data_IF_878876846829
#
_entry.id   IF_878876846829
#
_cell.length_a   1.000
_cell.length_b   1.000
_cell.length_c   1.000
_cell.angle_alpha   90.00
_cell.angle_beta   90.00
_cell.angle_gamma   90.00
#
_symmetry.space_group_name_H-M   'P 1'
#
loop_
_entity.id
_entity.type
_entity.pdbx_description
1 polymer ?
#
# COMPACT_ATOMS: atom_id res chain seq x y z
N UNK A 1 22.43 111.83 -0.91
CA UNK A 1 22.07 113.08 -0.71
C UNK A 1 20.45 112.97 -0.40
N UNK A 2 19.82 113.53 0.81
CA UNK A 2 18.90 113.43 1.34
C UNK A 2 17.83 111.98 1.35
N UNK A 3 18.00 111.64 2.62
CA UNK A 3 16.98 110.61 3.41
C UNK A 3 15.71 111.16 3.65
N UNK A 4 14.91 110.95 3.53
CA UNK A 4 13.34 111.03 4.47
C UNK A 4 12.62 110.09 4.25
N UNK A 5 11.74 108.95 4.61
CA UNK A 5 10.99 108.87 5.37
C UNK A 5 9.77 108.55 5.17
N UNK A 6 8.99 107.15 4.98
CA UNK A 6 7.67 106.99 5.06
C UNK A 6 7.43 106.04 6.90
N UNK A 7 6.39 106.93 7.14
CA UNK A 7 6.04 106.05 8.42
C UNK A 7 5.61 104.85 8.67
N UNK A 8 5.95 104.80 9.69
CA UNK A 8 5.33 102.46 10.38
C UNK A 8 4.22 102.50 10.46
N UNK A 9 3.44 101.63 10.24
CA UNK A 9 2.26 100.78 10.82
C UNK A 9 2.18 100.00 10.63
N UNK A 10 1.79 99.40 12.45
CA UNK A 10 1.37 98.08 12.86
C UNK A 10 0.49 96.99 12.74
N UNK A 11 0.99 95.87 12.20
CA UNK A 11 0.25 94.64 12.56
C UNK A 11 -1.00 95.07 12.80
N UNK A 12 -2.33 94.06 12.53
CA UNK A 12 -3.12 92.89 12.75
C UNK A 12 -4.04 91.81 11.36
N UNK A 13 -3.57 91.10 11.45
CA UNK A 13 -3.78 89.86 10.67
C UNK A 13 -5.35 89.94 10.91
N UNK A 14 -5.84 89.14 9.51
CA UNK A 14 -7.17 89.00 9.59
C UNK A 14 -6.99 87.68 8.19
N UNK A 15 -6.92 86.66 8.77
CA UNK A 15 -7.17 85.22 7.89
C UNK A 15 -8.44 85.17 7.30
N UNK A 16 -8.38 85.66 6.16
CA UNK A 16 -9.35 85.07 4.98
C UNK A 16 -9.23 83.69 5.22
N UNK A 17 -10.51 83.16 4.31
CA UNK A 17 -11.10 81.62 4.62
C UNK A 17 -9.93 81.13 3.53
N UNK A 18 -9.28 80.18 3.62
CA UNK A 18 -8.40 79.17 2.85
C UNK A 18 -9.59 79.02 1.61
N UNK A 19 -9.27 78.61 0.13
CA UNK A 19 -9.52 78.27 -1.00
C UNK A 19 -9.55 76.58 -0.24
N UNK A 20 -11.62 76.19 -0.64
CA UNK A 20 -12.05 74.88 -0.30
C UNK A 20 -10.90 74.13 -1.60
N UNK A 21 -10.37 73.12 -1.17
CA UNK A 21 -9.83 72.12 -1.72
C UNK A 21 -10.78 71.44 -2.36
N UNK A 22 -11.45 71.44 -4.15
CA UNK A 22 -12.36 70.90 -4.66
C UNK A 22 -12.07 69.40 -4.65
N UNK A 23 -10.50 68.99 -4.60
CA UNK A 23 -10.67 67.85 -4.82
C UNK A 23 -10.88 66.76 -3.33
N UNK A 24 -10.93 67.22 -2.17
CA UNK A 24 -11.71 66.81 -0.96
C UNK A 24 -12.77 66.69 -0.88
N UNK A 25 -13.73 67.55 -1.39
CA UNK A 25 -15.15 67.44 -1.26
C UNK A 25 -15.63 66.50 -2.72
N UNK A 26 -14.29 66.08 -4.13
CA UNK A 26 -15.00 65.14 -5.08
C UNK A 26 -14.90 63.88 -4.13
N UNK A 27 -13.53 63.37 -3.56
CA UNK A 27 -13.21 62.03 -2.88
C UNK A 27 -14.31 61.66 -1.89
N UNK A 28 -14.56 62.11 -0.99
CA UNK A 28 -15.88 62.32 -0.15
C UNK A 28 -17.54 62.16 -0.78
N UNK A 29 -17.50 62.79 -1.81
CA UNK A 29 -18.54 62.43 -2.80
C UNK A 29 -18.51 61.31 -3.02
N UNK A 30 -17.44 60.41 -3.99
CA UNK A 30 -17.39 59.26 -4.42
C UNK A 30 -17.68 58.23 -3.24
N UNK A 31 -17.03 58.86 -2.22
CA UNK A 31 -17.41 57.88 -0.79
C UNK A 31 -19.20 57.42 -0.32
N UNK A 32 -19.64 58.46 -0.56
CA UNK A 32 -20.64 58.97 0.07
C UNK A 32 -22.06 58.75 -1.26
N UNK A 33 -21.55 58.13 -2.49
CA UNK A 33 -22.41 58.04 -3.54
C UNK A 33 -23.09 56.61 -3.15
N UNK A 34 -24.41 56.48 -2.13
CA UNK A 34 -25.34 55.45 -1.94
C UNK A 34 -24.67 54.19 -3.57
N UNK A 35 -24.18 53.50 -2.87
CA UNK A 35 -24.21 52.43 -3.70
C UNK A 35 -25.48 52.05 -4.33
N UNK A 36 -25.63 51.71 -5.51
CA UNK A 36 -26.78 51.67 -6.74
C UNK A 36 -27.27 50.00 -5.73
N UNK A 37 -28.75 50.43 -4.94
CA UNK A 37 -29.29 49.84 -4.33
C UNK A 37 -29.38 48.15 -4.95
N UNK A 38 -29.15 47.69 -3.94
CA UNK A 38 -29.19 46.25 -4.43
C UNK A 38 -30.36 45.30 -4.95
N UNK A 39 -30.29 45.43 -6.57
CA UNK A 39 -31.68 45.08 -7.14
C UNK A 39 -31.83 44.04 -6.97
N UNK A 40 -33.04 43.48 -6.95
CA UNK A 40 -33.87 42.20 -6.18
C UNK A 40 -33.22 40.99 -6.61
N UNK A 41 -33.01 41.38 -8.71
CA UNK A 41 -31.60 40.21 -9.08
C UNK A 41 -30.46 40.37 -8.73
N UNK A 42 -29.99 40.99 -7.52
CA UNK A 42 -28.39 40.78 -7.38
C UNK A 42 -28.52 40.47 -5.82
N UNK A 43 -29.88 40.37 -5.25
CA UNK A 43 -30.39 39.78 -4.21
C UNK A 43 -31.06 37.96 -4.36
N UNK A 44 -31.29 37.74 -5.40
CA UNK A 44 -31.82 36.70 -5.64
C UNK A 44 -30.53 35.84 -6.38
N UNK A 45 -29.52 36.45 -7.01
CA UNK A 45 -28.42 35.97 -7.39
C UNK A 45 -27.68 35.37 -6.97
N UNK A 46 -27.26 36.61 -5.79
CA UNK A 46 -26.67 36.44 -4.14
C UNK A 46 -27.24 35.20 -3.47
N UNK A 47 -28.41 34.72 -3.50
CA UNK A 47 -29.04 33.73 -2.55
C UNK A 47 -28.91 32.33 -3.40
N UNK A 48 -28.84 32.42 -4.99
CA UNK A 48 -28.61 30.82 -5.71
C UNK A 48 -27.42 31.05 -5.06
N UNK A 49 -26.18 31.83 -5.13
CA UNK A 49 -25.07 31.44 -4.89
C UNK A 49 -24.61 30.87 -4.10
N UNK A 50 -25.17 31.52 -2.67
CA UNK A 50 -25.72 30.91 -1.16
C UNK A 50 -25.77 29.58 -1.49
N UNK A 51 -26.86 29.30 -1.69
CA UNK A 51 -27.43 28.26 -1.29
C UNK A 51 -26.95 27.14 -2.28
N UNK A 52 -26.18 27.34 -3.50
CA UNK A 52 -25.42 26.39 -4.45
C UNK A 52 -24.09 25.98 -3.40
N UNK A 53 -23.16 26.60 -2.59
CA UNK A 53 -22.10 26.62 -2.24
C UNK A 53 -22.40 26.26 -0.58
N UNK A 54 -23.76 25.70 -0.50
CA UNK A 54 -24.73 25.38 1.24
C UNK A 54 -25.06 23.92 0.68
N UNK A 55 -25.48 23.76 -0.54
CA UNK A 55 -25.77 22.28 -0.73
C UNK A 55 -24.74 21.66 -1.40
N UNK A 56 -23.59 22.11 -1.94
CA UNK A 56 -21.92 21.40 -2.45
C UNK A 56 -21.39 21.10 -1.25
N UNK A 57 -21.59 22.06 -0.26
CA UNK A 57 -20.64 21.94 0.93
C UNK A 57 -21.28 20.56 1.66
N UNK A 58 -22.95 20.43 2.02
CA UNK A 58 -23.71 19.48 2.57
C UNK A 58 -23.25 18.07 1.38
N UNK A 59 -23.49 18.48 0.15
CA UNK A 59 -23.52 17.18 -0.30
C UNK A 59 -21.96 16.62 -0.47
N UNK A 60 -20.90 17.30 -0.01
CA UNK A 60 -19.15 16.68 0.16
C UNK A 60 -19.37 16.26 1.34
N UNK A 61 -19.82 16.74 2.19
CA UNK A 61 -19.97 16.09 3.64
C UNK A 61 -20.51 14.52 3.94
N UNK A 62 -21.90 15.12 3.31
CA UNK A 62 -23.01 13.75 3.28
C UNK A 62 -21.81 12.57 2.18
N UNK A 63 -20.85 12.80 1.09
CA UNK A 63 -20.74 11.73 0.31
C UNK A 63 -19.48 11.44 1.04
N UNK A 64 -18.83 11.78 2.00
CA UNK A 64 -17.77 11.32 2.92
C UNK A 64 -18.03 10.65 3.87
N UNK A 65 -19.15 10.82 4.66
CA UNK A 65 -20.04 9.81 5.40
C UNK A 65 -20.24 8.83 4.96
N UNK A 66 -20.79 8.79 3.47
CA UNK A 66 -21.15 7.41 2.79
C UNK A 66 -20.21 6.40 2.47
N UNK A 67 -18.69 7.45 2.55
CA UNK A 67 -17.66 6.38 2.39
C UNK A 67 -16.82 5.84 2.89
N UNK A 68 -16.90 6.86 4.11
CA UNK A 68 -16.13 6.52 5.78
C UNK A 68 -16.46 4.86 5.90
N UNK A 69 -17.41 4.04 6.00
CA UNK A 69 -17.27 2.67 6.20
C UNK A 69 -16.51 1.74 5.52
N UNK A 70 -16.37 2.12 3.93
CA UNK A 70 -15.78 1.33 3.01
C UNK A 70 -14.17 1.69 2.72
N UNK A 71 -13.65 3.29 2.97
CA UNK A 71 -12.33 3.72 3.07
C UNK A 71 -11.78 3.74 4.24
N UNK A 72 -12.76 2.72 5.37
CA UNK A 72 -11.80 3.07 6.61
C UNK A 72 -10.96 1.98 6.77
N UNK A 73 -10.69 0.97 5.54
CA UNK A 73 -9.36 -0.19 5.11
C UNK A 73 -9.08 0.35 4.10
N UNK A 74 -7.59 -0.32 3.61
CA UNK A 74 -6.74 -0.12 2.73
C UNK A 74 -7.58 -1.11 1.78
N UNK A 75 -8.57 -2.12 1.65
CA UNK A 75 -9.54 -3.22 1.33
C UNK A 75 -10.86 -2.38 0.60
N UNK A 76 -11.37 -1.27 0.92
CA UNK A 76 -12.50 -0.62 0.22
C UNK A 76 -13.60 -1.46 0.78
N UNK A 77 -13.81 -2.36 1.96
CA UNK A 77 -14.53 -2.82 2.32
C UNK A 77 -15.11 -2.96 3.48
N UNK A 78 -16.03 -2.47 2.91
CA UNK A 78 -17.63 -1.80 4.39
C UNK A 78 -17.17 -2.75 5.42
N UNK A 79 -17.03 -2.59 7.06
CA UNK A 79 -17.02 -2.76 8.03
C UNK A 79 -16.08 -4.19 8.14
N UNK A 80 -14.78 -4.03 7.29
CA UNK A 80 -13.73 -4.82 7.41
C UNK A 80 -13.41 -5.21 9.07
N UNK A 81 -13.25 -6.32 9.54
CA UNK A 81 -12.76 -5.98 11.16
C UNK A 81 -11.63 -7.41 10.22
N UNK A 82 -10.11 -6.64 10.98
CA UNK A 82 -8.86 -6.93 11.28
C UNK A 82 -8.83 -8.05 12.01
N UNK A 83 -9.41 -8.44 13.10
CA UNK A 83 -9.11 -9.55 14.00
C UNK A 83 -9.70 -10.86 13.36
N UNK A 84 -10.77 -10.82 12.23
CA UNK A 84 -10.95 -12.09 11.90
C UNK A 84 -11.00 -12.34 10.48
N UNK A 85 -11.33 -11.08 9.76
CA UNK A 85 -11.40 -11.25 8.15
C UNK A 85 -9.96 -11.59 7.56
N UNK A 86 -9.19 -10.72 7.76
CA UNK A 86 -7.61 -11.11 7.38
C UNK A 86 -7.32 -11.97 7.64
N UNK A 87 -7.52 -13.29 8.75
CA UNK A 87 -7.20 -14.57 9.06
C UNK A 87 -7.53 -15.11 8.08
N UNK A 88 -9.65 -15.27 7.68
CA UNK A 88 -10.52 -16.05 7.16
C UNK A 88 -9.89 -16.22 5.33
N UNK A 89 -9.16 -14.54 5.08
CA UNK A 89 -8.23 -14.15 3.32
C UNK A 89 -7.30 -15.15 3.30
N UNK A 90 -6.49 -15.08 4.82
CA UNK A 90 -5.11 -16.04 4.49
C UNK A 90 -5.10 -17.51 4.38
N UNK A 91 -6.14 -17.92 5.18
CA UNK A 91 -6.54 -19.69 5.67
C UNK A 91 -7.50 -19.84 4.10
N UNK A 92 -8.32 -18.96 3.28
CA UNK A 92 -8.44 -19.28 2.08
C UNK A 92 -7.80 -19.38 1.05
N UNK A 93 -6.91 -18.64 0.99
CA UNK A 93 -5.66 -18.58 0.20
C UNK A 93 -4.57 -19.67 0.46
N UNK A 94 -4.41 -19.90 1.49
CA UNK A 94 -3.13 -21.25 1.70
C UNK A 94 -3.91 -22.40 1.42
N UNK A 95 -5.67 -22.65 1.78
CA UNK A 95 -5.93 -23.82 0.86
C UNK A 95 -6.42 -23.76 -0.03
N UNK A 96 -6.69 -22.87 -0.81
CA UNK A 96 -6.24 -22.92 -2.36
C UNK A 96 -5.08 -23.17 -3.30
N UNK A 97 -4.03 -22.10 -2.60
CA UNK A 97 -2.59 -23.08 -3.05
C UNK A 97 -2.13 -23.81 -2.77
N UNK A 98 -2.91 -25.11 -1.62
CA UNK A 98 -2.94 -26.58 -1.49
C UNK A 98 -3.36 -27.49 -2.15
N UNK A 99 -4.31 -27.37 -2.66
CA UNK A 99 -5.70 -28.17 -3.67
C UNK A 99 -5.52 -28.08 -4.98
N UNK A 100 -5.20 -26.66 -5.41
CA UNK A 100 -5.22 -26.61 -6.84
C UNK A 100 -4.02 -25.90 -7.51
N UNK A 101 -3.14 -27.22 -7.99
CA UNK A 101 -2.15 -26.96 -8.77
C UNK A 101 -2.35 -25.70 -10.20
N UNK A 102 -3.37 -26.08 -10.99
CA UNK A 102 -3.14 -25.02 -12.43
C UNK A 102 -4.60 -24.86 -12.23
N UNK A 103 -5.45 -23.69 -12.71
CA UNK A 103 -6.57 -23.75 -12.72
C UNK A 103 -7.36 -21.96 -12.52
N UNK A 104 -8.32 -21.61 -13.14
CA UNK A 104 -9.05 -20.56 -12.54
C UNK A 104 -10.11 -21.13 -12.03
N UNK A 105 -9.61 -21.45 -11.05
CA UNK A 105 -10.64 -21.24 -9.95
C UNK A 105 -11.27 -20.68 -9.29
N UNK A 106 -12.14 -20.12 -8.82
CA UNK A 106 -13.14 -19.20 -8.56
C UNK A 106 -12.99 -19.14 -6.66
N UNK A 107 -11.91 -18.22 -6.08
CA UNK A 107 -11.28 -18.22 -4.60
C UNK A 107 -12.78 -17.86 -3.97
N UNK A 108 -13.96 -17.84 -4.65
CA UNK A 108 -14.91 -17.48 -3.59
C UNK A 108 -16.18 -18.45 -3.50
N UNK A 109 -15.73 -19.38 -4.37
CA UNK A 109 -16.99 -20.44 -4.36
C UNK A 109 -16.90 -21.68 -3.48
N UNK A 110 -16.07 -21.47 -2.76
CA UNK A 110 -15.69 -22.56 -1.75
C UNK A 110 -16.87 -23.02 -0.32
N UNK A 111 -17.07 -24.12 -0.32
CA UNK A 111 -17.83 -24.04 1.14
C UNK A 111 -17.80 -23.68 2.50
N UNK A 112 -16.29 -23.34 2.21
CA UNK A 112 -15.46 -22.49 3.20
C UNK A 112 -16.07 -21.51 3.53
N UNK A 113 -16.51 -20.76 3.00
CA UNK A 113 -17.18 -19.56 2.85
C UNK A 113 -18.38 -19.40 3.77
N UNK A 114 -18.93 -20.40 4.17
CA UNK A 114 -20.26 -20.79 4.82
C UNK A 114 -19.64 -21.17 6.10
N UNK A 115 -19.09 -21.75 6.63
CA UNK A 115 -18.20 -22.52 7.85
C UNK A 115 -17.53 -21.13 8.28
N UNK A 116 -16.72 -19.89 7.81
CA UNK A 116 -16.19 -19.26 8.17
C UNK A 116 -17.49 -17.98 8.19
N UNK A 117 -18.62 -17.86 7.83
CA UNK A 117 -19.08 -16.90 7.64
C UNK A 117 -20.10 -16.97 9.44
N UNK A 118 -20.12 -18.15 9.06
CA UNK A 118 -21.17 -18.49 10.65
C UNK A 118 -20.30 -18.79 11.99
N UNK A 119 -18.80 -18.92 11.56
CA UNK A 119 -18.15 -18.72 12.80
C UNK A 119 -17.45 -17.38 13.15
N UNK A 120 -17.09 -16.38 11.73
CA UNK A 120 -17.17 -15.24 12.02
C UNK A 120 -18.22 -14.32 12.83
N UNK A 121 -19.68 -14.70 11.99
CA UNK A 121 -20.82 -14.12 13.12
C UNK A 121 -20.89 -14.25 14.40
N UNK A 122 -20.33 -15.61 14.73
CA UNK A 122 -20.62 -16.09 16.13
C UNK A 122 -19.56 -15.24 17.21
N UNK A 123 -18.39 -14.85 16.56
CA UNK A 123 -17.08 -14.31 17.62
C UNK A 123 -17.73 -13.02 17.73
N UNK A 124 -18.94 -12.32 17.27
CA UNK A 124 -19.42 -11.93 18.84
C UNK A 124 -20.02 -12.29 19.60
N UNK A 125 -19.16 -11.54 20.97
CA UNK A 125 -18.98 -12.00 22.40
C UNK A 125 -18.91 -13.19 22.92
N UNK A 126 -17.13 -13.00 23.30
CA UNK A 126 -16.50 -12.95 24.59
C UNK A 126 -15.41 -12.93 24.70
N UNK A 127 -14.97 -12.03 25.20
CA UNK A 127 -13.65 -11.04 25.60
C UNK A 127 -12.61 -12.64 26.03
N UNK A 128 -12.95 -13.49 25.47
CA UNK A 128 -11.82 -14.41 26.27
C UNK A 128 -11.22 -15.29 25.52
N UNK A 129 -11.93 -15.14 23.94
CA UNK A 129 -11.05 -16.04 22.45
C UNK A 129 -11.01 -14.95 21.80
N UNK A 130 -10.17 -13.73 22.46
CA UNK A 130 -9.22 -12.36 21.71
C UNK A 130 -7.80 -13.42 21.96
N UNK A 131 -7.32 -14.61 22.00
CA UNK A 131 -6.34 -15.29 21.95
C UNK A 131 -6.36 -15.36 20.05
N UNK A 132 -5.46 -14.38 19.62
CA UNK A 132 -5.44 -14.66 18.16
C UNK A 132 -6.02 -15.82 17.42
N UNK A 133 -7.24 -15.87 16.65
CA UNK A 133 -7.01 -16.48 15.42
C UNK A 133 -5.90 -16.55 14.36
N UNK A 134 -5.54 -17.90 14.37
CA UNK A 134 -4.04 -17.64 14.09
C UNK A 134 -4.39 -18.28 12.62
N UNK A 135 -3.52 -17.70 11.92
CA UNK A 135 -3.20 -18.34 10.60
C UNK A 135 -2.89 -20.01 10.27
N UNK A 136 -3.75 -20.57 9.89
CA UNK A 136 -3.08 -22.00 9.48
C UNK A 136 -2.18 -22.18 7.86
N UNK A 137 -0.34 -23.10 8.49
CA UNK A 137 -0.01 -22.72 7.40
C UNK A 137 0.88 -24.42 7.45
N UNK A 138 0.41 -24.59 6.10
CA UNK A 138 0.99 -26.20 6.20
C UNK A 138 2.53 -26.80 5.97
N UNK A 139 2.99 -26.36 7.08
CA UNK A 139 4.55 -26.32 7.58
C UNK A 139 5.22 -27.55 5.62
N UNK A 140 4.93 -28.36 5.40
CA UNK A 140 5.34 -29.57 4.17
C UNK A 140 4.94 -28.23 2.60
N UNK A 141 4.26 -27.24 2.70
CA UNK A 141 3.56 -26.81 1.56
C UNK A 141 4.69 -26.29 0.10
N UNK A 142 5.50 -25.26 1.29
CA UNK A 142 6.93 -24.84 0.76
C UNK A 142 7.94 -25.78 0.22
N UNK A 143 7.81 -26.77 0.53
CA UNK A 143 9.02 -28.43 0.58
C UNK A 143 8.26 -29.03 -0.49
N UNK A 144 6.86 -29.24 -0.46
CA UNK A 144 6.36 -29.71 -1.48
C UNK A 144 6.37 -29.28 -2.98
N UNK A 145 6.27 -27.78 -2.90
CA UNK A 145 6.30 -27.01 -4.26
C UNK A 145 7.67 -27.20 -4.93
N UNK A 146 8.36 -26.62 -3.96
CA UNK A 146 9.97 -26.67 -4.07
C UNK A 146 10.29 -28.47 -5.25
N UNK A 147 9.71 -29.33 -4.36
CA UNK A 147 10.34 -30.75 -4.77
C UNK A 147 9.20 -30.98 -6.05
N UNK A 148 8.27 -30.73 -5.94
CA UNK A 148 7.36 -31.74 -7.49
C UNK A 148 7.11 -30.34 -7.92
N UNK A 149 7.64 -28.63 -8.41
CA UNK A 149 6.98 -27.81 -9.09
C UNK A 149 8.23 -27.21 -9.71
N UNK A 150 9.19 -26.79 -8.95
CA UNK A 150 10.30 -26.18 -8.84
C UNK A 150 11.65 -26.71 -9.18
N UNK A 151 12.41 -27.84 -8.89
CA UNK A 151 13.22 -28.55 -8.59
C UNK A 151 13.07 -29.69 -9.59
N UNK A 152 12.45 -29.46 -11.14
CA UNK A 152 12.41 -30.46 -12.14
C UNK A 152 13.52 -31.25 -12.41
N UNK A 153 13.71 -32.84 -13.16
CA UNK A 153 15.23 -33.51 -13.15
C UNK A 153 16.37 -32.02 -14.29
N UNK A 154 15.22 -32.06 -15.17
CA UNK A 154 16.34 -30.79 -16.18
C UNK A 154 16.71 -29.81 -15.55
N UNK A 155 16.03 -29.07 -14.56
CA UNK A 155 16.36 -27.63 -13.92
C UNK A 155 17.34 -27.90 -12.50
N UNK A 156 17.38 -29.20 -12.03
CA UNK A 156 18.52 -30.04 -11.20
C UNK A 156 19.53 -30.20 -11.81
N UNK A 157 19.82 -30.59 -12.84
CA UNK A 157 21.34 -31.32 -13.11
C UNK A 157 21.75 -29.79 -14.33
N UNK A 158 20.96 -28.94 -14.90
CA UNK A 158 21.31 -27.53 -14.71
C UNK A 158 21.95 -26.55 -13.82
N UNK A 159 21.39 -26.43 -12.51
CA UNK A 159 22.06 -25.94 -11.61
C UNK A 159 22.78 -26.91 -11.49
N UNK A 160 22.84 -28.01 -10.59
CA UNK A 160 24.62 -28.38 -10.46
C UNK A 160 25.27 -28.37 -11.43
N UNK A 161 25.42 -28.25 -12.94
CA UNK A 161 25.74 -27.51 -13.87
C UNK A 161 26.91 -26.54 -13.13
N UNK A 162 26.05 -25.60 -12.86
CA UNK A 162 26.17 -24.25 -12.79
C UNK A 162 27.36 -23.84 -11.80
N UNK A 163 27.12 -24.87 -10.65
CA UNK A 163 27.54 -24.78 -9.29
C UNK A 163 28.79 -24.35 -9.18
N UNK A 164 29.41 -23.18 -8.31
CA UNK A 164 30.51 -22.77 -8.39
C UNK A 164 31.69 -23.86 -7.66
N UNK A 165 32.90 -24.01 -7.92
CA UNK A 165 33.33 -25.05 -7.13
C UNK A 165 33.72 -24.99 -6.04
N UNK A 166 33.70 -23.75 -5.20
CA UNK A 166 33.57 -23.60 -3.91
C UNK A 166 32.09 -24.12 -2.89
N UNK A 167 30.91 -24.11 -3.55
CA UNK A 167 29.90 -24.41 -3.51
C UNK A 167 29.73 -25.80 -3.49
N UNK A 168 30.31 -26.92 -4.80
CA UNK A 168 30.31 -27.74 -4.80
C UNK A 168 30.78 -29.02 -3.77
N UNK A 169 31.87 -28.31 -2.74
CA UNK A 169 32.32 -29.12 -1.65
C UNK A 169 31.29 -29.18 -0.58
N UNK A 170 30.26 -28.20 -0.57
CA UNK A 170 29.21 -28.01 0.17
C UNK A 170 28.39 -29.27 0.18
N UNK A 171 28.53 -29.92 -1.05
CA UNK A 171 27.03 -31.35 -1.40
C UNK A 171 27.44 -32.38 -0.59
N UNK A 172 27.38 -32.71 0.16
CA UNK A 172 27.66 -34.09 1.06
C UNK A 172 27.12 -35.06 0.81
N UNK A 173 27.69 -35.69 -0.51
CA UNK A 173 27.37 -37.18 -0.51
C UNK A 173 28.19 -38.48 -0.05
N UNK A 174 27.69 -39.71 -0.21
CA UNK A 174 28.55 -40.66 0.00
C UNK A 174 29.02 -41.17 -1.33
N UNK A 175 30.11 -40.81 -1.94
CA UNK A 175 30.63 -40.79 -3.34
C UNK A 175 31.22 -42.35 -3.25
N UNK A 176 30.59 -42.71 -4.21
CA UNK A 176 31.46 -44.21 -4.68
C UNK A 176 32.46 -44.23 -5.40
N UNK A 177 32.14 -43.35 -6.61
CA UNK A 177 33.14 -43.16 -7.60
C UNK A 177 33.57 -41.94 -8.34
N UNK A 178 34.84 -41.32 -8.65
CA UNK A 178 34.89 -40.07 -9.25
C UNK A 178 34.51 -40.03 -10.36
N UNK A 179 33.98 -41.11 -11.59
CA UNK A 179 33.71 -40.72 -13.20
C UNK A 179 32.61 -41.87 -12.96
N UNK A 180 31.91 -41.95 -14.31
CA UNK A 180 30.56 -43.15 -14.50
C UNK A 180 31.52 -44.20 -15.50
N UNK A 181 32.87 -44.48 -15.79
CA UNK A 181 33.75 -45.43 -15.92
C UNK A 181 33.83 -45.94 -14.79
N UNK A 182 33.95 -46.08 -13.70
CA UNK A 182 34.12 -46.38 -12.41
C UNK A 182 35.51 -46.60 -12.00
N UNK A 183 36.71 -45.74 -12.46
CA UNK A 183 37.91 -45.78 -12.78
C UNK A 183 38.63 -45.68 -11.75
N UNK A 184 38.12 -44.88 -10.80
CA UNK A 184 38.72 -44.13 -9.53
C UNK A 184 37.58 -44.55 -8.53
N UNK A 185 37.50 -45.66 -7.75
CA UNK A 185 36.74 -45.64 -6.17
C UNK A 185 37.03 -45.03 -5.29
N UNK A 186 36.03 -44.37 -4.08
CA UNK A 186 36.34 -43.07 -3.46
C UNK A 186 36.18 -44.11 -2.21
N UNK A 187 35.13 -45.21 -2.11
CA UNK A 187 35.28 -46.24 -0.54
C UNK A 187 36.15 -46.32 -0.14
N UNK A 188 36.29 -45.98 1.20
CA UNK A 188 37.37 -46.08 1.83
C UNK A 188 37.56 -47.74 2.31
N UNK A 189 36.49 -48.79 2.37
CA UNK A 189 37.12 -49.43 3.01
C UNK A 189 36.32 -50.84 1.90
N UNK A 190 36.54 -52.04 1.74
CA UNK A 190 36.49 -53.28 0.94
C UNK A 190 34.68 -53.88 1.02
N UNK A 191 34.73 -53.18 2.28
CA UNK A 191 32.75 -53.56 2.38
C UNK A 191 32.41 -52.46 2.20
N UNK A 192 32.47 -51.16 2.16
CA UNK A 192 31.99 -50.07 1.25
C UNK A 192 31.89 -50.55 -0.33
N UNK A 193 32.99 -50.66 -0.73
CA UNK A 193 33.42 -51.05 -2.21
C UNK A 193 32.26 -52.04 -2.75
N UNK A 194 32.13 -53.07 -2.10
CA UNK A 194 30.88 -54.33 -2.31
C UNK A 194 29.60 -53.39 -2.50
N UNK A 195 29.47 -53.05 -1.59
CA UNK A 195 28.13 -52.05 -1.38
C UNK A 195 28.03 -50.92 -2.53
N UNK A 196 29.08 -50.42 -3.07
CA UNK A 196 28.62 -49.40 -3.88
C UNK A 196 28.41 -50.52 -5.18
N UNK A 197 29.61 -51.21 -5.74
CA UNK A 197 28.80 -51.80 -6.84
C UNK A 197 27.68 -52.67 -6.50
N UNK A 198 27.04 -53.21 -5.49
CA UNK A 198 25.77 -53.63 -5.25
C UNK A 198 25.06 -53.29 -5.22
N UNK A 199 24.54 -52.04 -5.21
CA UNK A 199 23.74 -51.02 -4.74
C UNK A 199 23.15 -49.67 -5.41
N UNK A 200 24.45 -48.86 -5.61
CA UNK A 200 24.47 -47.45 -5.80
C UNK A 200 24.93 -47.70 -7.37
N UNK A 201 24.96 -48.61 -8.16
CA UNK A 201 25.44 -48.43 -9.50
C UNK A 201 24.22 -47.61 -10.66
N UNK A 202 23.37 -47.73 -10.24
CA UNK A 202 22.57 -46.87 -10.97
C UNK A 202 22.13 -45.37 -10.58
N UNK A 203 22.59 -45.04 -9.42
CA UNK A 203 22.44 -43.48 -8.81
C UNK A 203 23.66 -42.83 -8.98
N UNK A 204 23.44 -41.81 -10.21
CA UNK A 204 24.22 -40.69 -10.47
C UNK A 204 24.98 -39.72 -9.59
N UNK A 205 24.07 -40.01 -8.07
CA UNK A 205 24.39 -39.25 -6.98
C UNK A 205 25.87 -40.18 -6.25
N UNK A 206 26.01 -40.80 -6.81
CA UNK A 206 27.35 -41.26 -5.97
C UNK A 206 28.41 -41.39 -6.56
N UNK A 207 28.13 -40.32 -7.78
CA UNK A 207 29.68 -40.02 -8.78
C UNK A 207 29.68 -38.59 -8.87
N UNK A 208 31.00 -38.14 -8.51
CA UNK A 208 31.83 -36.70 -8.51
C UNK A 208 31.40 -36.28 -9.59
N UNK A 209 31.50 -36.63 -11.13
CA UNK A 209 31.15 -36.07 -11.97
C UNK A 209 30.21 -35.64 -12.47
N UNK A 210 29.11 -35.99 -11.36
CA UNK A 210 27.79 -35.37 -11.83
C UNK A 210 27.56 -33.78 -11.18
N UNK A 211 28.68 -33.45 -10.58
CA UNK A 211 28.65 -31.84 -9.75
C UNK A 211 29.92 -31.20 -10.09
#
# INVERSE_FOLDING_TARGET
MSSAVAPLDTTSATLGPHAADTRFVGFWRSLLTPQPTHTIKSRLSGLFGLSYLVLTLVSSVSYTVLLNPSLANNLFWAHFNTSSYHVYLIDLLNLKLQTTRQGTDNVLDTPIQRIYWERGMQLNFTSNFARGVQVNFESNYARRVLYSEVLTLPVAVETLRSISPSSAISIYAQYCWVDFDKRWELAHTAKRAKRCLALYQDNAANYIETV
#
